data_IF_394245225679
#
_entry.id   IF_394245225679
#
_cell.length_a   1.000
_cell.length_b   1.000
_cell.length_c   1.000
_cell.angle_alpha   90.00
_cell.angle_beta   90.00
_cell.angle_gamma   90.00
#
_symmetry.space_group_name_H-M   'P 1'
#
loop_
_entity.id
_entity.type
_entity.pdbx_description
1 polymer ?
#
# COMPACT_ATOMS: atom_id res chain seq x y z
N UNK A 1 4.97 -0.08 -14.86
CA UNK A 1 4.82 -0.76 -13.85
C UNK A 1 4.88 -2.37 -14.08
N UNK A 2 6.02 -3.38 -13.61
CA UNK A 2 5.93 -4.75 -14.46
C UNK A 2 4.42 -5.69 -13.46
N UNK A 3 3.45 -5.06 -13.10
CA UNK A 3 2.07 -5.57 -12.38
C UNK A 3 1.72 -7.00 -12.99
N UNK A 4 2.10 -8.23 -12.89
CA UNK A 4 1.45 -8.93 -13.63
C UNK A 4 0.84 -10.45 -12.52
N UNK A 5 -0.28 -11.08 -12.63
CA UNK A 5 -0.88 -11.92 -12.21
C UNK A 5 -0.35 -13.89 -13.02
N UNK A 6 1.02 -14.04 -12.16
CA UNK A 6 1.08 -15.40 -12.67
C UNK A 6 1.09 -16.46 -12.01
N UNK A 7 0.62 -17.18 -13.45
CA UNK A 7 0.13 -19.15 -12.38
C UNK A 7 -0.42 -18.72 -11.12
N UNK A 8 -1.82 -18.15 -10.79
CA UNK A 8 -2.48 -17.58 -9.77
C UNK A 8 -1.51 -16.49 -8.90
N UNK A 9 -1.04 -16.53 -8.91
CA UNK A 9 0.12 -15.69 -7.71
C UNK A 9 -0.06 -13.74 -8.26
N UNK A 10 0.09 -12.70 -7.75
CA UNK A 10 0.66 -11.45 -7.48
C UNK A 10 2.24 -11.45 -7.61
N UNK A 11 3.04 -11.25 -8.60
CA UNK A 11 4.12 -11.15 -8.96
C UNK A 11 4.26 -12.55 -9.21
N UNK A 12 4.15 -13.84 -9.34
CA UNK A 12 4.05 -15.09 -9.76
C UNK A 12 4.57 -16.05 -8.46
N UNK A 13 5.76 -16.96 -8.56
CA UNK A 13 5.61 -17.62 -7.72
C UNK A 13 6.65 -17.75 -6.96
N UNK A 14 7.75 -16.86 -6.75
CA UNK A 14 8.67 -16.38 -6.14
C UNK A 14 7.92 -15.64 -4.54
N UNK A 15 8.20 -15.22 -3.68
CA UNK A 15 8.34 -14.73 -2.70
C UNK A 15 9.10 -13.08 -2.46
N UNK A 16 8.55 -11.97 -2.31
CA UNK A 16 9.13 -11.04 -1.54
C UNK A 16 10.17 -10.18 -2.53
N UNK A 17 9.17 -10.53 -4.29
CA UNK A 17 10.07 -10.02 -5.41
C UNK A 17 8.43 -9.15 -6.53
N UNK A 18 9.20 -8.57 -6.90
CA UNK A 18 8.29 -7.87 -8.45
C UNK A 18 8.67 -9.04 -9.18
N UNK A 19 7.61 -9.14 -10.53
CA UNK A 19 7.48 -9.64 -12.10
C UNK A 19 8.78 -9.72 -12.42
N UNK A 20 9.64 -8.36 -12.34
CA UNK A 20 11.00 -7.88 -13.30
C UNK A 20 12.30 -8.50 -12.54
N UNK A 21 11.71 -8.80 -11.55
CA UNK A 21 13.23 -10.17 -10.84
C UNK A 21 12.66 -11.44 -10.63
N UNK A 22 11.56 -11.98 -11.09
CA UNK A 22 10.88 -13.02 -11.48
C UNK A 22 12.13 -13.80 -12.36
N UNK A 23 12.87 -14.93 -11.67
CA UNK A 23 14.10 -15.55 -13.11
C UNK A 23 12.91 -16.91 -13.11
N UNK A 24 12.99 -17.11 -14.60
CA UNK A 24 12.77 -18.46 -15.39
C UNK A 24 13.33 -19.79 -14.91
N UNK A 25 13.98 -19.74 -13.87
CA UNK A 25 14.87 -21.04 -12.96
C UNK A 25 13.79 -21.12 -12.15
N UNK A 26 12.63 -20.65 -11.64
CA UNK A 26 11.56 -20.81 -10.83
C UNK A 26 10.31 -21.31 -11.21
N UNK A 27 10.55 -21.53 -12.74
CA UNK A 27 9.80 -22.90 -13.85
C UNK A 27 10.47 -23.81 -13.85
N UNK A 28 9.80 -25.03 -14.35
CA UNK A 28 10.55 -26.17 -14.66
C UNK A 28 10.62 -26.37 -16.22
N UNK A 29 11.28 -27.08 -17.04
CA UNK A 29 11.40 -26.98 -18.53
C UNK A 29 10.25 -27.59 -18.57
N UNK A 30 9.31 -27.37 -19.72
CA UNK A 30 8.22 -27.57 -20.49
C UNK A 30 6.61 -27.31 -19.32
N UNK A 31 7.24 -25.93 -18.34
CA UNK A 31 5.65 -25.63 -18.00
C UNK A 31 5.48 -24.65 -18.74
N UNK A 32 3.86 -24.38 -18.90
CA UNK A 32 2.91 -23.53 -19.81
C UNK A 32 3.09 -22.63 -18.16
N UNK A 33 3.13 -21.61 -18.74
CA UNK A 33 3.12 -20.12 -17.55
C UNK A 33 2.04 -19.22 -18.01
N UNK A 34 0.61 -18.82 -17.08
CA UNK A 34 -0.43 -17.97 -17.57
C UNK A 34 -0.24 -16.93 -16.87
N UNK A 35 -0.12 -16.24 -17.70
CA UNK A 35 -0.26 -14.21 -17.49
C UNK A 35 -0.82 -13.40 -17.69
N UNK A 36 -1.63 -13.29 -16.70
CA UNK A 36 -3.13 -12.17 -16.31
C UNK A 36 -2.81 -11.08 -15.76
N UNK A 37 -3.36 -9.59 -16.09
CA UNK A 37 -3.32 -8.47 -15.76
C UNK A 37 -3.67 -8.37 -14.11
N UNK A 38 -3.74 -7.38 -13.48
CA UNK A 38 -4.54 -7.05 -11.87
C UNK A 38 -5.79 -7.29 -12.00
N UNK A 39 -6.16 -8.19 -11.46
CA UNK A 39 -7.96 -8.44 -11.01
C UNK A 39 -8.61 -7.83 -10.30
N UNK A 40 -9.04 -6.69 -10.31
CA UNK A 40 -9.78 -5.82 -9.22
C UNK A 40 -10.54 -4.32 -10.11
N UNK A 41 -11.57 -4.24 -10.22
CA UNK A 41 -12.40 -3.32 -10.35
C UNK A 41 -12.34 -2.15 -10.32
N UNK A 42 -11.46 -1.88 -9.14
CA UNK A 42 -10.99 -0.30 -9.08
C UNK A 42 -9.46 -0.67 -9.56
N UNK A 43 -9.19 -0.91 -10.05
CA UNK A 43 -7.61 -1.28 -11.37
C UNK A 43 -8.42 -1.90 -13.06
N UNK A 44 -9.15 -1.28 -13.30
CA UNK A 44 -9.43 -1.85 -14.81
C UNK A 44 -8.50 -1.93 -15.71
N UNK A 45 -8.59 -3.22 -16.51
CA UNK A 45 -7.98 -3.04 -17.69
C UNK A 45 -7.52 -2.08 -18.43
N UNK A 46 -6.91 -1.67 -18.85
CA UNK A 46 -6.31 -0.53 -20.51
C UNK A 46 -6.68 -1.48 -21.48
N UNK A 47 -5.43 -2.13 -22.03
CA UNK A 47 -5.33 -3.30 -22.80
C UNK A 47 -4.26 -4.39 -22.45
N UNK A 48 -4.60 -5.47 -22.66
CA UNK A 48 -3.50 -6.83 -22.53
C UNK A 48 -3.45 -6.97 -21.16
N UNK A 49 -2.19 -6.49 -20.87
CA UNK A 49 -1.67 -6.64 -19.18
C UNK A 49 -1.35 -5.68 -18.85
N UNK A 50 -1.88 -4.41 -19.01
CA UNK A 50 -1.93 -2.85 -18.59
C UNK A 50 -3.33 -2.70 -17.80
N UNK A 51 -3.23 -2.14 -16.85
CA UNK A 51 -4.15 -1.64 -15.72
C UNK A 51 -3.72 -0.26 -15.25
N UNK A 52 -5.45 0.12 -15.20
CA UNK A 52 -5.00 1.62 -14.80
C UNK A 52 -5.02 1.66 -13.08
N UNK A 53 -4.11 2.25 -12.49
CA UNK A 53 -3.59 2.46 -11.06
C UNK A 53 -3.89 3.92 -10.48
N UNK A 54 -4.45 4.81 -11.55
CA UNK A 54 -4.43 6.21 -10.75
C UNK A 54 -5.48 6.62 -9.41
N UNK A 55 -6.17 5.60 -9.46
CA UNK A 55 -6.96 5.22 -7.95
C UNK A 55 -5.64 5.42 -6.82
N UNK A 56 -4.38 4.60 -6.56
CA UNK A 56 -4.16 4.86 -5.39
C UNK A 56 -2.85 6.67 -5.75
N UNK A 57 -2.92 7.29 -6.71
CA UNK A 57 -2.39 8.64 -6.81
C UNK A 57 -3.46 9.91 -5.74
N UNK A 58 -4.33 9.30 -6.36
CA UNK A 58 -6.09 10.09 -6.01
C UNK A 58 -5.88 9.56 -4.74
N UNK A 59 -5.30 8.34 -4.00
CA UNK A 59 -5.79 8.49 -2.46
C UNK A 59 -4.80 9.04 -1.76
N UNK A 60 -3.70 8.86 -2.35
CA UNK A 60 -1.97 10.28 -1.90
C UNK A 60 -2.29 11.15 -1.58
N UNK A 61 -3.09 12.24 -2.86
CA UNK A 61 -3.70 13.01 -2.79
C UNK A 61 -5.05 13.82 -1.66
N UNK A 62 -5.21 12.68 -1.32
CA UNK A 62 -6.47 13.28 -0.29
C UNK A 62 -5.68 13.21 1.10
N UNK A 63 -4.45 12.36 1.44
CA UNK A 63 -3.33 12.74 2.56
C UNK A 63 -2.58 11.86 2.74
N UNK A 64 -1.86 10.92 1.73
CA UNK A 64 -0.58 10.69 1.85
C UNK A 64 0.66 11.96 1.70
N UNK A 65 0.27 12.91 2.43
CA UNK A 65 1.33 13.76 2.27
C UNK A 65 1.02 14.87 3.45
N UNK A 66 2.42 15.58 3.90
CA UNK A 66 2.57 16.32 5.23
C UNK A 66 2.39 18.19 4.92
N UNK A 67 1.26 18.92 4.99
CA UNK A 67 1.35 19.74 5.07
C UNK A 67 2.45 21.00 5.96
N UNK A 68 2.85 21.32 4.85
CA UNK A 68 4.57 22.15 5.80
C UNK A 68 4.36 23.04 4.96
N UNK A 69 5.00 24.41 5.66
CA UNK A 69 5.68 25.45 4.92
C UNK A 69 6.95 26.08 4.56
N UNK A 70 6.98 25.44 3.54
CA UNK A 70 8.77 25.19 2.83
C UNK A 70 9.56 26.27 3.30
N UNK A 71 9.52 27.42 4.04
CA UNK A 71 10.15 28.85 4.34
C UNK A 71 10.42 28.59 5.22
N UNK A 72 10.65 27.81 6.39
CA UNK A 72 11.44 27.56 7.37
C UNK A 72 11.70 26.57 7.90
N UNK A 73 11.62 25.17 7.34
CA UNK A 73 11.74 23.89 7.71
C UNK A 73 12.67 23.66 8.78
N UNK A 74 12.78 23.61 9.74
CA UNK A 74 14.05 23.23 10.95
C UNK A 74 14.98 22.28 10.19
N UNK A 75 16.31 22.17 10.65
CA UNK A 75 17.08 21.40 10.19
C UNK A 75 16.75 19.65 10.39
N UNK A 76 16.74 18.78 9.01
CA UNK A 76 16.12 17.53 9.78
C UNK A 76 16.91 16.63 11.16
N UNK A 77 18.05 16.91 11.40
CA UNK A 77 18.41 16.51 12.91
C UNK A 77 17.95 17.32 13.99
N UNK A 78 17.37 18.25 13.63
CA UNK A 78 16.92 19.24 14.83
C UNK A 78 15.59 18.36 15.69
N UNK A 79 15.12 17.53 14.95
CA UNK A 79 13.92 16.80 15.52
C UNK A 79 14.43 15.56 16.13
N UNK A 80 14.60 15.22 16.83
CA UNK A 80 15.10 13.63 17.12
C UNK A 80 13.58 12.98 17.52
N UNK A 81 13.67 11.56 16.58
CA UNK A 81 13.10 10.89 16.20
C UNK A 81 13.25 9.32 17.38
N UNK A 82 12.75 8.71 17.83
CA UNK A 82 13.60 6.96 18.09
C UNK A 82 13.72 6.20 16.96
N UNK A 83 14.90 5.36 17.18
CA UNK A 83 15.36 4.74 15.78
C UNK A 83 14.21 4.07 15.67
N UNK A 84 13.33 3.06 16.48
CA UNK A 84 12.06 1.95 16.29
C UNK A 84 11.56 2.67 15.31
N UNK A 85 10.98 3.79 16.07
CA UNK A 85 9.55 4.86 14.85
C UNK A 85 10.16 4.92 13.85
N UNK A 86 12.05 5.41 13.68
CA UNK A 86 12.26 5.74 12.06
C UNK A 86 12.09 4.88 11.47
N UNK A 87 12.57 3.30 11.88
CA UNK A 87 12.95 2.21 11.29
C UNK A 87 11.34 1.63 10.56
N UNK A 88 10.65 1.68 11.67
CA UNK A 88 9.36 1.41 11.33
C UNK A 88 8.19 2.47 10.28
N UNK A 89 8.87 3.48 10.07
CA UNK A 89 8.72 4.30 9.39
C UNK A 89 8.85 4.37 7.89
N UNK A 90 9.95 3.69 7.60
CA UNK A 90 11.00 3.63 6.74
C UNK A 90 10.36 2.38 6.32
N UNK A 91 10.14 1.23 6.86
CA UNK A 91 9.70 0.20 6.39
C UNK A 91 8.10 -0.13 5.86
N UNK A 92 7.26 0.99 6.45
CA UNK A 92 5.93 1.23 5.89
C UNK A 92 5.95 2.11 4.69
N UNK A 93 7.12 2.97 4.64
CA UNK A 93 7.81 3.75 3.42
C UNK A 93 8.33 3.22 2.02
N UNK A 94 8.30 1.44 2.32
CA UNK A 94 9.07 0.82 1.80
C UNK A 94 7.96 0.38 0.65
N UNK A 95 6.54 0.79 0.57
CA UNK A 95 5.84 0.49 -0.42
C UNK A 95 5.66 1.25 -1.60
N UNK A 96 5.74 0.64 -2.88
CA UNK A 96 6.22 1.02 -4.34
C UNK A 96 4.71 0.93 -5.34
N UNK A 97 3.87 1.04 -4.65
CA UNK A 97 2.34 1.24 -4.94
C UNK A 97 2.00 -0.17 -6.11
N UNK A 98 2.53 -1.30 -6.14
CA UNK A 98 2.52 -2.19 -6.87
C UNK A 98 0.93 -2.64 -7.49
N UNK A 99 0.35 -3.04 -6.43
CA UNK A 99 -1.09 -2.97 -6.48
C UNK A 99 -1.11 -4.77 -6.16
N UNK A 100 0.01 -5.42 -5.56
CA UNK A 100 -0.24 -6.93 -5.41
C UNK A 100 -1.10 -6.93 -4.62
N UNK A 101 -0.92 -6.19 -3.09
CA UNK A 101 -2.17 -6.19 -2.00
C UNK A 101 -3.52 -6.26 -2.50
N UNK A 102 -3.98 -5.39 -3.74
CA UNK A 102 -5.08 -5.60 -4.42
C UNK A 102 -5.68 -6.73 -5.06
N UNK A 103 -4.93 -7.23 -5.81
CA UNK A 103 -5.16 -8.18 -6.64
C UNK A 103 -5.11 -9.46 -5.99
N UNK A 104 -4.48 -9.29 -5.54
CA UNK A 104 -4.41 -10.79 -4.34
C UNK A 104 -5.54 -11.01 -3.20
N UNK A 105 -6.18 -9.60 -3.16
CA UNK A 105 -7.21 -9.39 -1.88
C UNK A 105 -8.59 -10.62 -2.80
N UNK A 106 -9.13 -11.04 -2.36
CA UNK A 106 -10.76 -11.38 -2.37
C UNK A 106 -11.65 -10.14 -2.84
N UNK A 107 -11.60 -9.16 -1.75
CA UNK A 107 -12.74 -8.05 -1.67
C UNK A 107 -11.73 -7.17 -2.86
N UNK A 108 -10.73 -7.39 -3.25
CA UNK A 108 -10.25 -6.18 -4.04
C UNK A 108 -9.80 -4.83 -2.82
N UNK A 109 -9.14 -5.00 -1.86
CA UNK A 109 -9.17 -4.22 -0.56
C UNK A 109 -7.87 -3.30 -0.89
N UNK A 110 -7.91 -1.83 -1.13
CA UNK A 110 -6.47 -1.04 -0.95
C UNK A 110 -6.12 -1.14 0.68
N UNK A 111 -6.75 -1.88 1.39
CA UNK A 111 -6.20 -0.91 2.91
C UNK A 111 -4.53 -1.15 3.40
N UNK A 112 -3.98 -2.57 2.83
CA UNK A 112 -2.45 -2.81 3.03
C UNK A 112 -1.79 -1.01 2.71
N UNK A 113 -1.92 -0.65 1.10
CA UNK A 113 -1.71 0.63 0.37
C UNK A 113 -1.69 1.78 1.47
N UNK A 114 -3.10 1.58 1.73
CA UNK A 114 -3.36 3.53 2.54
C UNK A 114 -2.66 3.22 4.12
N UNK A 115 -2.77 1.80 4.54
CA UNK A 115 -2.33 1.87 6.05
C UNK A 115 -0.76 1.82 6.14
N UNK A 116 -0.03 1.64 4.61
CA UNK A 116 2.19 1.79 4.94
C UNK A 116 1.60 3.34 4.74
N UNK A 117 1.40 3.76 3.96
CA UNK A 117 1.03 5.03 3.66
C UNK A 117 0.98 6.34 4.74
N UNK A 118 -0.49 5.71 5.68
CA UNK A 118 -0.69 6.72 7.01
C UNK A 118 0.21 6.17 7.85
N UNK A 119 0.45 4.77 8.03
CA UNK A 119 1.84 4.44 9.13
C UNK A 119 2.66 5.12 8.84
N UNK A 120 3.84 5.66 7.99
CA UNK A 120 4.70 6.33 7.67
C UNK A 120 4.55 7.60 7.67
N UNK A 121 3.70 7.77 7.88
CA UNK A 121 3.13 8.95 8.48
C UNK A 121 3.09 9.56 9.85
N UNK A 122 2.32 8.76 10.34
CA UNK A 122 1.65 8.66 11.63
C UNK A 122 2.47 8.76 12.56
N UNK A 123 3.82 7.95 12.25
CA UNK A 123 5.38 7.48 13.30
C UNK A 123 5.71 8.61 13.39
N UNK A 124 6.15 9.81 12.57
CA UNK A 124 6.76 11.07 12.39
C UNK A 124 6.33 12.27 12.82
N UNK A 125 7.14 12.68 13.33
CA UNK A 125 6.31 14.36 14.18
C UNK A 125 5.75 14.96 13.16
N UNK A 126 5.82 15.53 12.08
CA UNK A 126 5.41 16.47 11.33
C UNK A 126 4.10 15.28 10.40
N UNK A 127 3.91 14.46 10.52
CA UNK A 127 2.69 13.73 9.96
C UNK A 127 1.57 13.22 10.97
N UNK A 128 2.27 12.84 11.94
CA UNK A 128 1.49 12.96 13.51
C UNK A 128 0.27 13.68 13.78
N UNK A 129 0.44 15.31 13.02
CA UNK A 129 -0.31 16.18 13.69
C UNK A 129 -1.49 15.67 13.24
N UNK A 130 -1.52 15.69 11.11
CA UNK A 130 -2.48 15.44 10.49
C UNK A 130 -3.48 13.64 10.36
N UNK A 131 -2.93 12.97 11.62
CA UNK A 131 -3.43 11.56 11.63
C UNK A 131 -4.41 11.09 11.27
N UNK A 132 -5.23 12.51 12.39
CA UNK A 132 -6.73 11.81 12.21
C UNK A 132 -7.45 12.64 10.88
N UNK A 133 -7.46 13.28 10.10
CA UNK A 133 -7.77 13.71 8.99
C UNK A 133 -7.28 12.98 8.38
N UNK A 134 -6.22 12.67 8.31
CA UNK A 134 -5.56 11.93 6.93
C UNK A 134 -6.16 10.41 6.89
N UNK A 135 -5.95 9.80 8.01
CA UNK A 135 -7.14 8.53 8.38
C UNK A 135 -8.13 8.74 7.91
N UNK A 136 -9.36 9.32 8.22
CA UNK A 136 -10.62 9.82 7.43
C UNK A 136 -10.33 9.89 6.29
N UNK A 137 -9.74 10.86 5.76
CA UNK A 137 -9.60 11.46 4.40
C UNK A 137 -9.21 10.57 3.29
N UNK A 138 -8.27 9.59 3.66
CA UNK A 138 -7.39 8.41 3.00
C UNK A 138 -8.53 7.13 2.98
N UNK A 139 -9.47 7.01 4.05
CA UNK A 139 -9.99 5.90 4.19
C UNK A 139 -11.15 6.28 3.22
N UNK A 140 -12.17 7.05 3.35
CA UNK A 140 -12.95 7.82 2.49
C UNK A 140 -13.25 8.39 1.10
N UNK A 141 -11.27 8.64 0.70
CA UNK A 141 -11.30 8.30 -0.84
C UNK A 141 -11.06 6.63 -1.25
N UNK A 142 -10.37 5.74 -0.78
CA UNK A 142 -10.46 4.89 -0.89
C UNK A 142 -12.14 3.77 -1.01
N UNK A 143 -12.99 4.28 -0.51
CA UNK A 143 -14.14 3.81 -0.16
C UNK A 143 -14.86 4.30 -1.53
N UNK A 144 -14.53 5.74 -1.79
CA UNK A 144 -15.31 6.25 -2.93
C UNK A 144 -14.42 5.75 -4.35
N UNK A 145 -13.78 5.42 -4.45
CA UNK A 145 -12.79 4.87 -5.82
C UNK A 145 -13.69 3.18 -5.69
N UNK A 146 -14.18 2.49 -4.96
CA UNK A 146 -14.54 1.35 -5.12
C UNK A 146 -13.49 0.36 -5.10
N UNK A 147 -12.62 0.36 -3.86
CA UNK A 147 -11.83 -0.68 -3.47
C UNK A 147 -12.72 -1.00 -2.35
N UNK A 148 -13.22 -2.73 -1.77
CA UNK A 148 -13.84 -3.31 -0.74
C UNK A 148 -12.93 -2.94 0.24
N UNK A 149 -13.66 -3.48 0.93
CA UNK A 149 -13.11 -3.45 2.84
C UNK A 149 -12.51 -4.28 3.12
N UNK A 150 -11.48 -4.18 4.18
CA UNK A 150 -10.59 -5.53 4.82
C UNK A 150 -11.43 -6.55 5.60
N UNK A 151 -11.14 -7.48 5.33
CA UNK A 151 -11.51 -9.17 6.23
C UNK A 151 -10.83 -9.78 6.46
N UNK A 152 -9.52 -9.38 6.68
CA UNK A 152 -7.91 -9.77 7.88
C UNK A 152 -7.86 -10.96 6.92
N UNK A 153 -7.89 -11.24 5.69
CA UNK A 153 -7.53 -12.52 5.38
C UNK A 153 -5.79 -12.65 5.30
N UNK A 154 -5.33 -11.80 5.14
CA UNK A 154 -3.82 -11.59 5.31
C UNK A 154 -3.14 -12.11 4.01
N UNK A 155 -3.42 -12.28 2.93
CA UNK A 155 -3.17 -12.64 1.59
C UNK A 155 -2.43 -10.82 1.29
N UNK A 156 -2.77 -9.77 1.88
CA UNK A 156 -1.90 -8.52 0.95
C UNK A 156 -0.64 -8.49 2.26
N UNK A 157 -0.01 -9.56 3.33
CA UNK A 157 0.61 -9.48 3.26
C UNK A 157 1.54 -10.31 2.57
N UNK A 158 1.02 -11.41 2.69
CA UNK A 158 2.02 -13.00 2.11
C UNK A 158 2.29 -12.39 0.30
N UNK A 159 1.76 -11.68 -0.33
CA UNK A 159 2.30 -11.41 -2.03
C UNK A 159 2.99 -9.77 -2.28
N UNK A 160 3.08 -9.19 -0.43
CA UNK A 160 3.73 -8.04 -0.57
C UNK A 160 5.42 -8.07 -0.97
N UNK A 161 5.81 -7.69 -2.32
CA UNK A 161 7.39 -7.47 -2.76
C UNK A 161 7.91 -6.80 -1.42
N UNK A 162 7.47 -6.58 -0.55
CA UNK A 162 8.60 -5.49 -0.20
C UNK A 162 7.79 -5.66 1.76
N UNK A 163 7.17 -6.97 1.80
CA UNK A 163 7.12 -7.47 2.97
C UNK A 163 6.29 -6.35 3.91
N UNK A 164 5.40 -5.59 3.44
CA UNK A 164 5.12 -4.81 4.58
C UNK A 164 3.78 -5.91 5.20
N UNK A 165 3.87 -5.25 6.46
CA UNK A 165 3.14 -5.98 7.84
C UNK A 165 1.45 -5.41 7.88
N UNK A 166 1.03 -6.69 7.98
CA UNK A 166 -0.67 -6.16 8.10
C UNK A 166 -0.77 -5.40 9.71
N UNK A 167 0.44 -5.51 10.04
CA UNK A 167 0.03 -4.47 11.45
C UNK A 167 0.03 -3.08 11.27
N UNK A 168 0.21 -2.62 10.21
CA UNK A 168 -0.07 -1.02 9.64
C UNK A 168 -1.60 -1.11 9.10
N UNK A 169 -1.80 -1.64 9.56
CA UNK A 169 -3.81 -2.10 8.93
C UNK A 169 -4.01 -1.87 10.17
N UNK A 170 -3.48 -2.42 11.17
CA UNK A 170 -3.92 -1.97 12.85
C UNK A 170 -4.09 -0.79 13.49
N UNK A 171 -2.57 -0.20 12.91
CA UNK A 171 -2.25 1.20 13.49
C UNK A 171 -3.12 1.87 12.54
N UNK A 172 -3.93 1.79 11.19
CA UNK A 172 -4.59 2.81 10.44
C UNK A 172 -6.02 2.72 11.09
N UNK A 173 -6.67 1.48 11.31
CA UNK A 173 -8.12 1.39 11.99
C UNK A 173 -8.00 2.42 13.49
N UNK A 174 -7.09 1.71 14.18
CA UNK A 174 -7.10 2.87 15.42
C UNK A 174 -7.22 3.98 15.37
N UNK A 175 -6.06 4.57 14.44
CA UNK A 175 -6.29 5.89 14.08
C UNK A 175 -7.40 6.90 13.06
N UNK A 176 -8.19 5.79 13.08
CA UNK A 176 -9.94 6.06 12.37
C UNK A 176 -11.01 5.95 13.04
N UNK A 177 -10.61 5.02 13.83
CA UNK A 177 -12.07 4.67 15.44
C UNK A 177 -10.92 6.03 16.40
N UNK A 178 -10.23 6.13 16.81
CA UNK A 178 -10.09 7.56 17.66
C UNK A 178 -10.45 9.02 16.85
N UNK A 179 -10.08 8.54 15.10
CA UNK A 179 -10.97 10.47 14.84
C UNK A 179 -12.38 9.90 14.48
N UNK A 180 -13.14 9.30 15.10
CA UNK A 180 -14.58 9.25 14.62
C UNK A 180 -14.75 9.14 15.87
N UNK A 181 -14.39 9.17 16.88
CA UNK A 181 -15.09 9.14 18.62
C UNK A 181 -15.22 10.55 18.88
N UNK A 182 -14.11 11.23 17.89
CA UNK A 182 -13.93 12.64 18.41
C UNK A 182 -15.21 13.44 17.67
N UNK A 183 -15.61 13.00 16.41
CA UNK A 183 -16.63 13.59 15.56
C UNK A 183 -17.72 13.81 16.16
#
# INVERSE_FOLDING_TARGET
>A
MCSLYINGRAHGPDNEITTCQLHMRKFKDGDTITIEPWRSAAMPVIKDLVVNRNAFDQILQAGGYTSASTGGVPDANAILIPKEKADESMDAAACIGCGACVATCKNGSAMLFVSARVSSLALLPQGRVEGARRAKAMVAKMDELGFGACTNTRACEMECPKNISVAHIARLNREFLLAKIKD
#
